data_IF_293630315033
#
_entry.id   IF_293630315033
#
_cell.length_a   1.000
_cell.length_b   1.000
_cell.length_c   1.000
_cell.angle_alpha   90.00
_cell.angle_beta   90.00
_cell.angle_gamma   90.00
#
_symmetry.space_group_name_H-M   'P 1'
#
loop_
_entity.id
_entity.type
_entity.pdbx_description
1 polymer ?
#
# COMPACT_ATOMS: atom_id res chain seq x y z
N UNK A 1 5.20 -16.74 -14.80
CA UNK A 1 6.50 -17.99 -14.73
C UNK A 1 7.74 -16.93 -15.12
N UNK A 2 7.46 -15.86 -15.79
CA UNK A 2 8.74 -15.08 -15.78
C UNK A 2 9.52 -14.20 -14.28
N UNK A 3 8.19 -13.89 -13.57
CA UNK A 3 8.80 -13.82 -12.14
C UNK A 3 9.39 -14.51 -10.88
N UNK A 4 9.22 -15.74 -11.29
CA UNK A 4 9.27 -17.19 -10.13
C UNK A 4 11.40 -17.19 -10.96
N UNK A 5 12.06 -17.29 -12.28
CA UNK A 5 12.89 -17.61 -12.98
C UNK A 5 13.70 -16.61 -12.62
N UNK A 6 13.58 -15.07 -12.62
CA UNK A 6 14.12 -14.08 -12.03
C UNK A 6 14.63 -14.27 -10.51
N UNK A 7 13.75 -14.64 -9.64
CA UNK A 7 13.55 -15.40 -8.32
C UNK A 7 14.62 -16.03 -7.64
N UNK A 8 15.11 -17.20 -8.38
CA UNK A 8 16.08 -18.54 -7.98
C UNK A 8 17.58 -17.86 -8.41
N UNK A 9 17.66 -16.89 -9.16
CA UNK A 9 18.99 -16.53 -9.24
C UNK A 9 19.65 -15.20 -8.02
N UNK A 10 18.86 -15.04 -7.46
CA UNK A 10 18.81 -13.73 -6.85
C UNK A 10 19.05 -13.10 -5.50
N UNK A 11 18.70 -14.38 -4.75
CA UNK A 11 18.57 -14.99 -3.07
C UNK A 11 20.13 -15.14 -2.80
N UNK A 12 21.05 -14.85 -2.89
CA UNK A 12 22.51 -14.67 -2.23
C UNK A 12 22.55 -13.79 -0.93
N UNK A 13 23.15 -14.10 0.21
CA UNK A 13 23.78 -12.79 0.85
C UNK A 13 24.45 -11.99 0.11
N UNK A 14 25.46 -12.48 -0.33
CA UNK A 14 26.64 -12.12 -0.84
C UNK A 14 26.03 -10.98 -2.37
N UNK A 15 25.06 -11.56 -2.73
CA UNK A 15 24.19 -10.65 -3.86
C UNK A 15 23.69 -9.28 -3.07
N UNK A 16 22.93 -9.75 -1.49
CA UNK A 16 22.65 -8.64 -1.00
C UNK A 16 23.77 -7.20 -0.59
N UNK A 17 24.72 -7.65 -0.11
CA UNK A 17 26.45 -6.96 -0.64
C UNK A 17 26.06 -6.23 -1.52
N UNK A 18 26.83 -7.51 -2.77
CA UNK A 18 26.46 -6.63 -4.02
C UNK A 18 25.39 -5.71 -4.29
N UNK A 19 24.36 -6.05 -4.19
CA UNK A 19 23.65 -4.58 -4.28
C UNK A 19 23.77 -3.66 -3.53
N UNK A 20 23.99 -3.50 -2.39
CA UNK A 20 23.94 -2.82 -1.60
C UNK A 20 25.73 -1.86 -2.30
N UNK A 21 26.14 -2.33 -2.55
CA UNK A 21 28.16 -2.23 -3.33
C UNK A 21 27.88 -2.14 -4.43
N UNK A 22 27.05 -2.42 -5.70
CA UNK A 22 26.97 -2.04 -6.92
C UNK A 22 26.21 -0.18 -7.29
N UNK A 23 26.72 0.56 -6.60
CA UNK A 23 25.74 2.09 -5.93
C UNK A 23 27.30 2.59 -6.37
N UNK A 24 27.22 3.75 -6.90
CA UNK A 24 27.51 4.75 -7.65
C UNK A 24 27.55 5.26 -9.32
N UNK A 25 27.27 4.90 -9.96
CA UNK A 25 26.58 5.54 -10.89
C UNK A 25 26.13 7.07 -10.39
N UNK A 26 26.65 8.17 -9.97
CA UNK A 26 26.13 9.20 -10.17
C UNK A 26 25.25 9.86 -10.94
N UNK A 27 23.93 9.03 -11.08
CA UNK A 27 22.92 9.71 -11.80
C UNK A 27 23.26 11.12 -11.75
N UNK A 28 23.08 12.49 -12.53
CA UNK A 28 23.96 13.66 -12.16
C UNK A 28 22.67 14.04 -11.57
N UNK A 29 22.81 14.79 -10.71
CA UNK A 29 21.88 15.02 -9.54
C UNK A 29 20.67 15.76 -10.23
N UNK A 30 21.19 16.32 -11.58
CA UNK A 30 19.89 16.75 -12.20
C UNK A 30 18.76 16.15 -12.79
N UNK A 31 19.72 14.95 -13.34
CA UNK A 31 18.60 14.14 -13.85
C UNK A 31 17.74 13.00 -12.93
N UNK A 32 18.38 13.20 -11.86
CA UNK A 32 17.31 12.81 -10.64
C UNK A 32 16.34 13.52 -10.18
N UNK A 33 16.56 15.24 -10.21
CA UNK A 33 15.44 16.23 -9.71
C UNK A 33 14.49 16.12 -11.48
N UNK A 34 15.18 16.41 -12.09
CA UNK A 34 14.15 16.18 -13.49
C UNK A 34 13.56 15.07 -12.81
N UNK A 35 13.50 13.98 -12.81
CA UNK A 35 12.96 12.62 -12.38
C UNK A 35 11.60 13.27 -11.29
N UNK A 36 12.01 13.50 -10.21
CA UNK A 36 11.07 13.61 -8.93
C UNK A 36 10.24 14.89 -9.23
N UNK A 37 10.50 15.80 -10.40
CA UNK A 37 9.67 16.86 -10.59
C UNK A 37 8.81 16.65 -11.16
N UNK A 38 9.26 15.31 -12.61
CA UNK A 38 7.86 14.72 -13.69
C UNK A 38 7.43 14.03 -13.10
N UNK A 39 7.97 13.19 -11.49
CA UNK A 39 7.08 11.93 -11.10
C UNK A 39 5.84 12.75 -10.12
N UNK A 40 6.65 13.93 -9.71
CA UNK A 40 5.15 14.57 -9.23
C UNK A 40 4.54 15.33 -9.14
N UNK A 41 4.81 15.99 -10.90
CA UNK A 41 3.58 16.43 -11.80
C UNK A 41 2.66 15.47 -11.78
N UNK A 42 3.49 14.47 -12.87
CA UNK A 42 2.28 13.04 -12.65
C UNK A 42 1.31 12.84 -11.39
N UNK A 43 2.12 12.43 -10.37
CA UNK A 43 1.24 12.80 -8.93
C UNK A 43 -0.07 13.34 -8.48
N UNK A 44 0.38 14.67 -8.94
CA UNK A 44 -0.59 15.45 -8.88
C UNK A 44 -1.93 15.47 -9.74
N UNK A 45 -1.57 15.41 -10.92
CA UNK A 45 -2.10 15.24 -12.04
C UNK A 45 -3.37 14.40 -11.89
N UNK A 46 -3.10 13.13 -11.67
CA UNK A 46 -3.46 11.54 -11.45
C UNK A 46 -4.56 11.71 -10.12
N UNK A 47 -3.70 12.30 -9.13
CA UNK A 47 -4.37 12.36 -7.83
C UNK A 47 -5.75 13.68 -8.15
N UNK A 48 -5.90 14.84 -8.87
CA UNK A 48 -6.93 15.71 -8.96
C UNK A 48 -7.95 14.85 -9.73
N UNK A 49 -7.36 13.98 -10.93
CA UNK A 49 -8.87 13.21 -11.59
C UNK A 49 -9.00 12.43 -10.75
N UNK A 50 -8.61 11.71 -9.64
CA UNK A 50 -8.73 10.93 -9.02
C UNK A 50 -9.54 11.52 -7.73
N UNK A 51 -9.46 12.79 -7.33
CA UNK A 51 -10.40 13.03 -6.41
C UNK A 51 -11.79 13.55 -7.41
N UNK A 52 -11.68 13.92 -8.18
CA UNK A 52 -12.81 14.04 -9.35
C UNK A 52 -13.74 12.82 -9.04
N UNK A 53 -12.92 11.65 -9.55
CA UNK A 53 -13.89 10.54 -9.59
C UNK A 53 -14.37 10.13 -7.83
N UNK A 54 -13.96 10.57 -6.80
CA UNK A 54 -13.58 10.20 -5.71
C UNK A 54 -15.20 11.27 -4.88
N UNK A 55 -15.30 12.39 -6.16
CA UNK A 55 -16.62 12.64 -5.16
C UNK A 55 -18.00 11.72 -5.70
N UNK A 56 -18.77 11.42 -6.70
CA UNK A 56 -19.16 10.46 -6.49
C UNK A 56 -19.56 9.85 -6.04
N UNK A 57 -18.44 8.78 -5.89
CA UNK A 57 -18.14 7.46 -5.19
C UNK A 57 -18.57 7.99 -3.27
N UNK A 58 -17.97 9.21 -3.17
CA UNK A 58 -18.55 9.01 -1.46
C UNK A 58 -19.74 9.25 -1.46
N UNK A 59 -20.81 9.88 -2.51
CA UNK A 59 -22.16 9.86 -2.24
C UNK A 59 -22.56 8.79 -2.41
N UNK A 60 -22.03 7.80 -3.09
CA UNK A 60 -22.56 6.28 -3.40
C UNK A 60 -22.31 5.34 -2.35
N UNK A 61 -21.47 5.29 -1.87
CA UNK A 61 -20.99 4.68 -0.57
C UNK A 61 -21.71 5.08 0.93
N UNK A 62 -21.85 6.61 0.74
CA UNK A 62 -22.57 7.00 1.79
C UNK A 62 -24.54 6.81 2.01
N UNK A 63 -24.62 6.70 0.72
CA UNK A 63 -26.16 6.45 0.34
C UNK A 63 -26.18 4.59 1.09
N UNK A 64 -25.28 3.91 0.24
CA UNK A 64 -25.45 2.62 0.35
C UNK A 64 -25.26 2.07 2.32
N UNK A 65 -24.57 3.28 2.66
CA UNK A 65 -23.98 2.95 4.32
C UNK A 65 -25.72 3.42 4.86
N UNK A 66 -26.49 4.65 4.67
CA UNK A 66 -27.70 4.74 5.09
C UNK A 66 -29.15 3.68 4.78
N UNK A 67 -28.37 3.32 3.88
CA UNK A 67 -29.90 2.00 3.57
C UNK A 67 -29.56 0.58 3.97
N UNK A 68 -28.39 0.54 4.60
CA UNK A 68 -27.84 -0.59 5.68
C UNK A 68 -27.75 -0.09 6.52
N UNK A 69 -28.33 0.90 7.08
CA UNK A 69 -28.87 1.42 8.67
C UNK A 69 -27.36 1.83 9.66
N UNK A 70 -26.42 2.19 8.59
CA UNK A 70 -25.28 2.58 8.90
C UNK A 70 -24.71 3.95 8.58
N UNK A 71 -25.07 4.83 9.41
CA UNK A 71 -25.26 6.29 9.68
C UNK A 71 -23.40 6.48 10.17
N UNK A 72 -22.21 5.92 10.70
CA UNK A 72 -21.30 6.21 11.13
C UNK A 72 -20.39 6.77 9.81
N UNK A 73 -19.02 7.50 10.56
CA UNK A 73 -18.08 8.23 9.74
C UNK A 73 -17.85 7.55 8.21
N UNK A 74 -17.60 8.34 6.86
CA UNK A 74 -17.86 7.50 5.51
C UNK A 74 -15.90 7.31 5.35
N UNK A 75 -15.18 8.02 6.33
CA UNK A 75 -13.82 7.20 6.11
C UNK A 75 -13.06 7.29 7.63
N UNK A 76 -12.50 6.43 7.14
CA UNK A 76 -11.24 5.64 8.61
C UNK A 76 -10.05 6.37 8.24
N UNK A 77 -9.47 6.91 9.22
CA UNK A 77 -8.25 7.69 9.18
C UNK A 77 -6.90 6.39 9.65
N UNK A 78 -5.96 6.38 9.12
CA UNK A 78 -5.17 5.49 10.05
C UNK A 78 -3.37 5.99 10.01
N UNK A 79 -2.63 6.18 11.37
CA UNK A 79 -1.67 6.73 11.42
C UNK A 79 -0.47 5.75 10.59
N UNK A 80 0.46 5.90 10.09
CA UNK A 80 1.48 5.55 9.39
C UNK A 80 2.41 6.51 9.30
N UNK A 81 3.95 5.53 9.03
CA UNK A 81 4.97 6.23 9.02
C UNK A 81 5.06 6.56 7.20
N UNK A 82 5.50 7.86 7.09
CA UNK A 82 6.19 8.59 5.89
C UNK A 82 7.54 9.14 5.47
N UNK A 83 7.51 9.45 4.36
CA UNK A 83 9.21 10.44 4.08
C UNK A 83 9.58 10.94 5.75
N UNK A 84 11.26 10.67 5.67
CA UNK A 84 11.86 10.90 6.85
C UNK A 84 11.46 10.62 8.17
N UNK A 85 10.25 9.37 8.21
CA UNK A 85 10.11 9.29 9.69
C UNK A 85 8.81 9.60 9.80
N UNK A 86 8.13 10.54 9.39
CA UNK A 86 7.04 11.88 9.72
C UNK A 86 5.86 10.87 9.56
N UNK A 87 4.96 10.94 10.90
CA UNK A 87 3.73 10.53 10.93
C UNK A 87 2.64 11.31 9.82
N UNK A 88 2.08 10.61 9.56
CA UNK A 88 1.08 10.25 8.21
C UNK A 88 -0.27 9.77 8.40
N UNK A 89 -1.41 10.85 8.37
CA UNK A 89 -2.69 9.93 7.79
C UNK A 89 -3.37 9.17 6.94
N UNK A 90 -3.35 8.53 6.39
CA UNK A 90 -3.76 7.49 5.58
C UNK A 90 -5.17 8.06 5.21
N UNK A 91 -6.17 7.98 4.35
CA UNK A 91 -7.51 8.28 4.46
C UNK A 91 -7.99 6.62 3.50
N UNK A 92 -9.10 6.51 4.02
CA UNK A 92 -9.74 5.06 3.58
C UNK A 92 -11.50 5.34 3.40
N UNK A 93 -12.29 4.70 2.67
CA UNK A 93 -13.73 3.76 3.30
C UNK A 93 -13.52 3.01 4.13
N UNK A 94 -14.47 3.85 5.42
CA UNK A 94 -14.44 2.69 6.14
C UNK A 94 -15.06 1.63 5.67
N UNK A 95 -14.91 0.20 5.72
CA UNK A 95 -14.93 -0.89 5.32
C UNK A 95 -15.45 -1.68 6.64
N UNK A 96 -15.57 -1.28 7.73
CA UNK A 96 -15.88 -2.21 8.88
C UNK A 96 -16.87 -1.38 9.75
N UNK A 97 -17.46 -1.93 10.45
CA UNK A 97 -18.59 -1.81 11.64
C UNK A 97 -17.69 -0.54 12.55
N UNK A 98 -18.50 0.35 13.23
CA UNK A 98 -18.09 1.91 13.84
C UNK A 98 -16.71 1.40 14.99
N UNK A 99 -17.75 0.07 15.76
CA UNK A 99 -16.74 -0.79 17.04
C UNK A 99 -16.43 -1.90 16.76
N UNK A 100 -15.43 -1.36 15.25
CA UNK A 100 -14.83 -2.60 15.15
C UNK A 100 -13.87 -3.42 16.53
N UNK A 101 -13.05 -2.28 17.02
CA UNK A 101 -11.85 -3.00 18.15
C UNK A 101 -12.59 -3.56 18.68
N UNK A 102 -13.67 -3.13 19.20
CA UNK A 102 -14.17 -3.87 20.68
C UNK A 102 -14.84 -4.96 20.05
N UNK A 103 -15.36 -4.91 19.12
CA UNK A 103 -15.34 -6.26 18.18
C UNK A 103 -14.64 -7.46 17.85
N UNK A 104 -13.55 -6.78 17.60
CA UNK A 104 -12.38 -7.92 17.33
C UNK A 104 -11.91 -8.32 18.85
N UNK A 105 -11.94 -7.57 20.18
CA UNK A 105 -11.23 -7.55 21.35
C UNK A 105 -12.52 -8.89 21.84
N UNK A 106 -13.86 -9.21 21.73
CA UNK A 106 -15.01 -10.35 21.66
C UNK A 106 -14.60 -10.97 20.79
N UNK A 107 -13.96 -11.17 19.58
CA UNK A 107 -13.58 -12.73 18.57
C UNK A 107 -12.68 -13.29 19.16
N UNK A 108 -11.99 -12.73 19.95
CA UNK A 108 -10.53 -13.38 20.20
C UNK A 108 -10.43 -13.83 21.50
N UNK A 109 -12.12 -13.61 22.07
CA UNK A 109 -11.89 -14.42 23.32
C UNK A 109 -12.40 -15.66 22.63
N UNK A 110 -12.58 -15.80 21.40
CA UNK A 110 -12.80 -17.21 21.17
C UNK A 110 -11.67 -18.36 20.22
N UNK A 111 -11.52 -19.52 20.82
CA UNK A 111 -10.20 -19.82 20.24
C UNK A 111 -9.66 -20.24 18.71
N UNK A 112 -11.04 -20.18 18.33
CA UNK A 112 -10.92 -19.90 16.77
C UNK A 112 -10.70 -18.89 16.20
N UNK A 113 -10.61 -18.19 16.49
CA UNK A 113 -10.25 -16.51 15.92
C UNK A 113 -9.38 -16.10 16.28
N UNK A 114 -8.64 -16.46 17.26
CA UNK A 114 -7.54 -16.11 18.36
C UNK A 114 -6.36 -16.85 17.48
N UNK A 115 -6.57 -18.12 17.59
CA UNK A 115 -5.64 -18.69 16.66
C UNK A 115 -5.51 -18.22 15.54
N UNK A 116 -6.25 -17.77 14.55
CA UNK A 116 -6.28 -17.20 13.01
C UNK A 116 -5.79 -16.77 13.12
N UNK A 117 -5.69 -15.43 14.44
CA UNK A 117 -5.38 -14.12 14.21
C UNK A 117 -3.56 -13.80 14.39
N UNK A 118 -3.26 -14.68 15.56
CA UNK A 118 -2.17 -15.32 16.17
C UNK A 118 -0.98 -15.75 15.31
N UNK A 119 -1.54 -16.20 13.98
CA UNK A 119 -0.57 -16.38 12.74
C UNK A 119 -0.78 -15.06 11.87
N UNK A 120 -2.21 -14.98 11.27
CA UNK A 120 -1.90 -13.56 10.23
C UNK A 120 -2.44 -12.39 10.37
N UNK A 121 -2.57 -11.85 11.85
CA UNK A 121 -3.17 -10.82 12.16
C UNK A 121 -4.00 -10.29 11.36
N UNK A 122 -4.60 -11.15 11.00
CA UNK A 122 -6.27 -10.97 10.08
C UNK A 122 -7.22 -12.20 10.15
N UNK A 123 -8.68 -11.92 9.79
CA UNK A 123 -9.60 -12.87 9.91
C UNK A 123 -9.82 -13.07 8.43
N UNK A 124 -9.97 -14.50 7.78
CA UNK A 124 -10.33 -14.47 6.72
C UNK A 124 -11.70 -13.89 6.40
N UNK A 125 -12.55 -14.53 7.21
CA UNK A 125 -14.23 -14.26 7.35
C UNK A 125 -14.01 -13.41 8.74
N UNK A 126 -13.74 -12.40 8.12
CA UNK A 126 -13.90 -11.21 9.01
C UNK A 126 -15.27 -10.62 9.41
N UNK A 127 -15.87 -10.70 10.32
CA UNK A 127 -17.43 -10.20 11.05
C UNK A 127 -17.51 -8.80 10.47
N UNK A 128 -16.42 -8.19 11.19
CA UNK A 128 -16.48 -6.47 11.42
C UNK A 128 -16.66 -5.80 9.74
N UNK A 129 -16.68 -6.73 8.43
CA UNK A 129 -16.34 -6.08 7.83
C UNK A 129 -17.76 -5.99 7.13
N UNK A 130 -18.40 -4.73 6.74
CA UNK A 130 -19.63 -4.40 6.16
C UNK A 130 -19.99 -5.04 5.16
N UNK A 131 -21.44 -5.48 4.03
CA UNK A 131 -21.40 -5.80 3.18
C UNK A 131 -21.07 -5.06 1.63
N UNK A 132 -20.88 -3.06 2.17
CA UNK A 132 -20.83 -2.44 1.06
C UNK A 132 -18.89 -2.34 1.11
N UNK A 133 -18.35 -2.62 2.38
CA UNK A 133 -17.14 -2.82 3.24
C UNK A 133 -16.61 -3.90 1.95
N UNK A 134 -17.08 -4.82 2.22
CA UNK A 134 -16.36 -6.06 1.28
C UNK A 134 -16.39 -5.91 -0.07
N UNK A 135 -17.65 -5.06 -0.85
CA UNK A 135 -17.11 -4.84 -2.17
C UNK A 135 -16.05 -3.85 -2.27
N UNK A 136 -15.68 -2.81 -1.25
CA UNK A 136 -15.07 -1.38 -1.74
C UNK A 136 -13.95 -2.42 -1.51
N UNK A 137 -13.33 -3.08 -0.76
CA UNK A 137 -12.27 -4.23 -0.55
C UNK A 137 -11.80 -4.89 -1.35
N UNK A 138 -12.69 -5.80 -2.32
CA UNK A 138 -12.50 -6.32 -3.28
C UNK A 138 -12.55 -5.51 -4.78
N UNK A 139 -12.84 -4.41 -4.48
CA UNK A 139 -12.86 -3.61 -5.86
C UNK A 139 -11.56 -2.52 -5.65
N UNK A 140 -10.81 -2.75 -4.55
CA UNK A 140 -9.79 -1.71 -3.84
C UNK A 140 -10.29 -0.25 -3.75
N UNK A 141 -11.45 -0.08 -4.55
CA UNK A 141 -12.09 1.56 -4.05
C UNK A 141 -11.87 2.16 -2.79
N UNK A 142 -12.32 1.21 -1.53
CA UNK A 142 -11.69 1.83 -0.57
C UNK A 142 -10.38 2.84 -0.03
N UNK A 143 -9.19 2.52 -1.26
CA UNK A 143 -8.18 3.32 -0.73
C UNK A 143 -8.13 4.78 -2.18
N UNK A 144 -9.36 4.92 -2.68
CA UNK A 144 -9.19 5.98 -3.42
C UNK A 144 -9.32 7.53 -2.47
N UNK A 145 -9.58 7.19 -1.30
CA UNK A 145 -9.60 8.99 -0.55
C UNK A 145 -7.96 8.78 -0.90
N UNK A 146 -6.69 8.29 -0.69
CA UNK A 146 -5.83 8.16 -0.29
C UNK A 146 -5.04 9.30 -1.46
N UNK A 147 -5.95 9.41 -2.78
CA UNK A 147 -5.79 10.60 -4.04
C UNK A 147 -5.45 12.14 -2.88
N UNK A 148 -6.05 11.98 -1.71
CA UNK A 148 -6.06 13.65 -0.81
C UNK A 148 -4.96 13.27 -0.21
N UNK A 149 -4.72 12.43 0.31
CA UNK A 149 -2.94 12.17 0.68
C UNK A 149 -1.88 12.68 -0.54
N UNK A 150 -2.05 12.42 -1.61
CA UNK A 150 -1.34 12.66 -2.92
C UNK A 150 -0.87 14.34 -3.06
N UNK A 151 -1.94 14.71 -2.92
CA UNK A 151 -2.48 16.25 -3.08
C UNK A 151 -1.71 16.60 -2.19
N UNK A 152 -2.04 16.26 -0.55
CA UNK A 152 -1.10 16.83 0.44
C UNK A 152 0.11 16.85 0.43
N UNK A 153 0.51 15.94 -0.45
CA UNK A 153 2.20 15.65 -0.13
C UNK A 153 2.62 14.32 0.29
N UNK A 154 1.86 13.69 1.42
CA UNK A 154 2.09 12.78 2.36
C UNK A 154 2.78 11.57 1.51
N UNK A 155 1.63 11.47 0.34
CA UNK A 155 2.06 10.19 -0.40
C UNK A 155 2.22 10.43 -2.15
N UNK A 156 3.05 9.29 -2.72
CA UNK A 156 2.88 9.26 -4.08
C UNK A 156 1.68 8.07 -4.71
N UNK A 157 1.83 8.37 -6.07
CA UNK A 157 0.79 7.10 -6.53
C UNK A 157 1.71 5.78 -6.76
N UNK A 158 3.08 5.94 -6.84
CA UNK A 158 3.51 4.42 -6.54
C UNK A 158 4.65 5.06 -5.46
N UNK A 159 4.99 3.81 -4.69
CA UNK A 159 5.98 4.57 -3.73
C UNK A 159 6.15 3.21 -3.03
N UNK A 160 6.67 2.70 -1.82
CA UNK A 160 6.65 1.94 -0.98
C UNK A 160 5.38 2.01 -0.21
N UNK A 161 5.30 0.77 0.31
CA UNK A 161 3.52 0.24 1.37
C UNK A 161 3.94 1.84 2.46
N UNK A 162 2.85 2.60 2.77
CA UNK A 162 2.87 2.84 3.94
C UNK A 162 3.18 1.81 5.37
N UNK A 163 4.13 2.10 6.23
CA UNK A 163 3.99 1.20 7.19
C UNK A 163 3.81 1.81 8.62
N UNK A 164 2.97 0.45 9.32
CA UNK A 164 2.98 1.17 10.84
C UNK A 164 4.09 1.41 11.71
N UNK A 165 3.89 2.19 12.97
CA UNK A 165 5.11 2.14 13.78
C UNK A 165 5.43 1.14 14.17
N UNK A 166 6.78 0.68 14.08
CA UNK A 166 7.52 -0.83 14.74
C UNK A 166 8.11 -1.67 14.09
N UNK A 167 6.72 -1.37 12.43
CA UNK A 167 6.88 -3.02 11.36
C UNK A 167 8.07 -2.88 10.42
N UNK A 168 8.76 -1.99 10.40
CA UNK A 168 9.74 -1.96 9.92
C UNK A 168 11.20 -2.82 10.80
N UNK A 169 11.01 -2.57 12.58
CA UNK A 169 11.96 -2.85 13.38
C UNK A 169 11.60 -4.43 13.77
N UNK A 170 10.19 -4.81 13.72
CA UNK A 170 9.77 -6.00 14.17
C UNK A 170 10.22 -7.23 12.88
N UNK A 171 10.67 -6.46 11.69
CA UNK A 171 11.38 -7.20 10.42
C UNK A 171 13.16 -6.59 10.00
N UNK A 172 13.65 -6.10 11.16
CA UNK A 172 15.14 -5.56 11.02
C UNK A 172 15.20 -5.35 9.57
N UNK A 173 13.95 -4.17 9.04
CA UNK A 173 14.30 -3.62 8.22
C UNK A 173 15.33 -1.92 8.43
N UNK A 174 15.67 -1.62 7.20
CA UNK A 174 16.46 0.34 7.16
C UNK A 174 15.50 0.80 6.79
N UNK A 175 15.27 1.83 8.36
CA UNK A 175 14.59 2.84 8.18
C UNK A 175 15.44 3.97 7.34
N UNK A 176 16.43 4.14 7.06
CA UNK A 176 17.18 5.25 6.38
C UNK A 176 17.05 4.95 4.89
N UNK A 177 17.24 3.67 4.20
CA UNK A 177 15.95 3.68 3.09
C UNK A 177 14.87 3.41 2.69
N UNK A 178 14.30 2.71 3.60
CA UNK A 178 12.33 2.67 3.55
C UNK A 178 12.13 3.97 3.61
N UNK A 179 12.36 4.61 4.32
CA UNK A 179 11.96 6.14 4.44
C UNK A 179 12.51 7.14 3.92
N UNK A 180 13.73 7.07 2.98
CA UNK A 180 13.79 7.82 1.84
C UNK A 180 13.08 8.56 1.31
N UNK A 181 11.71 8.17 0.67
CA UNK A 181 10.95 8.34 -0.27
C UNK A 181 9.24 8.41 0.24
N UNK A 182 8.70 9.25 -0.46
CA UNK A 182 7.33 8.82 -0.01
C UNK A 182 6.46 7.31 -0.58
N UNK A 183 5.74 6.94 0.47
CA UNK A 183 4.84 6.24 0.72
C UNK A 183 3.93 6.34 -0.78
N UNK A 184 3.87 5.17 -1.22
CA UNK A 184 2.91 4.93 -2.55
C UNK A 184 1.73 4.23 -2.45
N UNK A 185 0.18 4.69 -2.98
CA UNK A 185 -0.88 4.29 -3.19
C UNK A 185 -0.61 2.79 -3.44
N UNK A 186 0.02 2.53 -4.64
CA UNK A 186 1.18 1.31 -4.61
C UNK A 186 2.07 1.20 -4.76
N UNK A 187 2.99 -0.24 -4.99
CA UNK A 187 3.89 -0.46 -4.78
C UNK A 187 4.52 -1.34 -5.87
N UNK A 188 5.82 -1.44 -6.04
CA UNK A 188 6.44 -2.59 -6.98
C UNK A 188 6.16 -3.54 -5.88
N UNK A 189 6.03 -4.36 -4.68
CA UNK A 189 5.33 -5.53 -4.46
C UNK A 189 3.89 -5.70 -4.79
N UNK A 190 2.70 -4.74 -4.21
CA UNK A 190 1.92 -5.07 -4.74
C UNK A 190 1.37 -5.30 -6.15
N UNK A 191 2.48 -4.62 -7.01
CA UNK A 191 2.34 -5.09 -8.72
C UNK A 191 2.66 -6.30 -8.85
N UNK A 192 3.37 -7.43 -8.23
CA UNK A 192 4.08 -8.03 -8.25
C UNK A 192 3.65 -9.21 -7.49
N UNK A 193 3.55 -9.45 -6.38
CA UNK A 193 3.20 -10.32 -5.95
C UNK A 193 2.57 -10.39 -4.77
N UNK A 194 1.49 -9.28 -4.02
CA UNK A 194 0.85 -9.14 -2.93
C UNK A 194 1.26 -9.96 -2.12
N UNK A 195 -0.08 -10.91 -1.54
CA UNK A 195 -0.31 -12.03 -0.52
C UNK A 195 0.97 -13.13 -0.71
N UNK A 196 1.24 -13.61 -1.97
CA UNK A 196 2.04 -14.32 -2.57
C UNK A 196 3.49 -14.99 -1.80
N UNK A 197 4.17 -13.52 -1.32
CA UNK A 197 5.13 -13.12 -0.84
C UNK A 197 5.23 -12.82 0.59
N UNK A 198 6.71 -13.61 1.05
CA UNK A 198 7.01 -14.01 2.30
C UNK A 198 7.16 -12.05 2.70
N UNK A 199 7.19 -11.52 3.90
CA UNK A 199 7.60 -10.46 4.25
C UNK A 199 8.90 -10.04 4.01
N UNK A 200 9.94 -10.94 4.31
CA UNK A 200 11.34 -10.70 3.61
C UNK A 200 11.11 -10.25 1.87
N UNK A 201 10.94 -10.85 1.15
CA UNK A 201 10.71 -10.88 -0.30
C UNK A 201 9.85 -9.44 -0.66
N UNK A 202 9.04 -9.10 0.34
CA UNK A 202 8.24 -7.82 0.28
C UNK A 202 9.37 -6.80 0.19
N UNK A 203 9.74 -7.28 1.61
CA UNK A 203 11.01 -5.61 1.50
C UNK A 203 11.71 -5.15 0.51
N UNK A 204 12.54 -7.05 0.35
CA UNK A 204 13.32 -6.71 -0.98
C UNK A 204 12.52 -6.45 -2.25
N UNK A 205 11.56 -6.54 -2.38
CA UNK A 205 10.73 -5.63 -3.64
C UNK A 205 10.86 -4.12 -3.50
N UNK A 206 10.51 -3.64 -2.45
CA UNK A 206 10.30 -2.30 -1.76
C UNK A 206 11.76 -1.59 -1.63
N UNK A 207 12.66 -2.29 -1.36
CA UNK A 207 13.98 -1.77 -1.81
C UNK A 207 14.54 -1.98 -2.98
N UNK A 208 14.34 -3.06 -3.71
CA UNK A 208 14.55 -2.63 -5.55
C UNK A 208 14.24 -1.04 -5.81
N UNK A 209 12.62 -1.52 -5.63
CA UNK A 209 11.80 0.14 -6.24
C UNK A 209 12.95 1.21 -5.64
N UNK A 210 13.14 1.17 -4.81
CA UNK A 210 13.79 2.60 -3.90
C UNK A 210 15.00 2.82 -4.22
N UNK A 211 15.57 1.72 -4.61
CA UNK A 211 17.15 1.86 -5.53
C UNK A 211 17.52 2.07 -7.00
N UNK A 212 15.63 1.99 -7.61
CA UNK A 212 16.09 1.83 -9.14
C UNK A 212 14.77 2.59 -9.39
N UNK A 213 14.46 3.68 -8.92
CA UNK A 213 13.42 4.52 -9.34
C UNK A 213 13.79 4.97 -10.74
N UNK A 214 12.69 5.29 -11.53
CA UNK A 214 13.00 5.59 -13.04
C UNK A 214 11.29 5.71 -13.24
N UNK A 215 11.01 6.40 -14.19
CA UNK A 215 9.85 6.81 -14.88
C UNK A 215 9.53 5.31 -15.92
N UNK A 216 10.25 4.84 -16.16
CA UNK A 216 10.13 3.23 -16.85
C UNK A 216 9.62 2.68 -15.70
N UNK A 217 9.95 2.68 -14.48
CA UNK A 217 9.84 1.37 -13.59
C UNK A 217 8.56 1.83 -12.80
N UNK A 218 7.91 3.10 -12.99
CA UNK A 218 6.97 3.83 -12.20
C UNK A 218 5.93 3.61 -13.23
N UNK A 219 5.98 3.68 -14.85
CA UNK A 219 4.87 3.19 -15.35
C UNK A 219 4.36 1.58 -15.58
N UNK A 220 5.53 0.77 -15.50
CA UNK A 220 5.71 -0.45 -15.36
C UNK A 220 4.85 -1.25 -14.17
N UNK A 221 5.31 -0.74 -12.77
CA UNK A 221 4.31 -0.45 -11.68
C UNK A 221 2.89 -0.10 -11.73
N UNK A 222 2.57 1.15 -12.52
CA UNK A 222 1.48 1.09 -12.64
C UNK A 222 0.28 0.33 -13.63
N UNK A 223 1.40 -0.21 -14.63
CA UNK A 223 0.36 -1.35 -15.75
C UNK A 223 -0.11 -2.39 -14.61
N UNK A 224 1.46 -2.91 -14.41
CA UNK A 224 1.16 -4.49 -13.70
C UNK A 224 -0.13 -4.78 -12.33
N UNK A 225 0.00 -2.97 -11.74
CA UNK A 225 -0.96 -2.50 -10.70
C UNK A 225 -1.96 -2.77 -10.88
N UNK A 226 -2.82 -2.14 -12.62
CA UNK A 226 -4.43 -1.63 -13.65
C UNK A 226 -4.50 -3.46 -13.86
N UNK A 227 -3.76 -4.33 -14.32
CA UNK A 227 -3.52 -5.49 -14.25
C UNK A 227 -3.94 -6.41 -13.23
N UNK A 228 -3.34 -6.31 -12.31
CA UNK A 228 -3.47 -6.79 -11.11
C UNK A 228 -5.15 -7.10 -10.26
N UNK A 229 -5.43 -5.27 -10.41
CA UNK A 229 -6.73 -5.28 -10.10
C UNK A 229 -8.12 -5.46 -10.96
N UNK A 230 -7.38 -5.68 -12.55
CA UNK A 230 -8.51 -5.87 -13.44
C UNK A 230 -8.73 -7.44 -13.01
N UNK A 231 -7.61 -8.06 -13.47
CA UNK A 231 -7.65 -9.89 -12.91
C UNK A 231 -7.72 -10.50 -11.33
N UNK A 232 -8.20 -9.43 -10.72
CA UNK A 232 -8.35 -9.41 -9.06
C UNK A 232 -7.30 -10.59 -8.37
N UNK A 233 -6.29 -10.26 -8.85
CA UNK A 233 -5.05 -11.35 -8.88
C UNK A 233 -5.12 -10.70 -7.23
N UNK A 234 -4.82 -11.91 -6.05
CA UNK A 234 -4.66 -11.27 -4.76
C UNK A 234 -5.09 -10.19 -3.84
N UNK A 235 -6.68 -10.58 -4.58
CA UNK A 235 -7.78 -9.45 -3.59
C UNK A 235 -8.64 -10.61 -2.78
N UNK A 236 -7.76 -10.48 -1.64
CA UNK A 236 -8.12 -11.43 -0.62
C UNK A 236 -9.66 -10.55 0.93
#
# INVERSE_FOLDING_TARGET
MVAVYMYEGVINQENLEAITAVREKKKTKIKYYCYLFIKRSFDIICAIIGCIFLIPLMVIVKLCNIFTGDFGKLFYCQERIGKNGKKIYIYKFRTMVPNADEELKKLLKQPKYRKEWDLNQKLENDPRITKAGKFLRKSSLDEMPQFINVLKGDMSLIGPRPLVAGELDAHKGSHELYESIRPGITSWWAALGRSAVTYEERLYLEYYYIKNQSLWLDIRCALDTALAVIHRTGAK
#
